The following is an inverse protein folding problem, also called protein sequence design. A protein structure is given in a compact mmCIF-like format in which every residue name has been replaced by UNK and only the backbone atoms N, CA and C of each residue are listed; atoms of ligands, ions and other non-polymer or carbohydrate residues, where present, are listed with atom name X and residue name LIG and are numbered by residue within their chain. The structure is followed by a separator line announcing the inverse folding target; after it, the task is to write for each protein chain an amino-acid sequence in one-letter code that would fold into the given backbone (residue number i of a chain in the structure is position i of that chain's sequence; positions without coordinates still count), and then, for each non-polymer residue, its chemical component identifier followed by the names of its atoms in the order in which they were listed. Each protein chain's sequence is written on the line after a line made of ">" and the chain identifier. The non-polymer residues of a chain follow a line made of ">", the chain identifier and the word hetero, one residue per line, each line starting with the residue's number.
data_IF_567532025094
#
_entry.id   IF_567532025094
#
_cell.length_a   1.000
_cell.length_b   1.000
_cell.length_c   1.000
_cell.angle_alpha   90.00
_cell.angle_beta   90.00
_cell.angle_gamma   90.00
#
_symmetry.space_group_name_H-M   'P 1'
#
loop_
_entity.id
_entity.type
_entity.pdbx_description
1 polymer ?
#
# COMPACT_ATOMS: atom_id res chain seq x y z
N UNK A 1 33.91 22.93 -2.04
CA UNK A 1 33.08 23.22 -3.16
C UNK A 1 32.04 22.24 -2.95
N UNK A 2 30.80 21.84 -2.44
CA UNK A 2 30.85 20.38 -2.43
C UNK A 2 30.24 20.46 -3.83
N UNK A 3 30.45 18.95 -4.64
CA UNK A 3 29.67 18.89 -5.99
C UNK A 3 28.85 18.69 -5.97
N UNK A 4 28.14 19.05 -6.99
CA UNK A 4 26.63 19.55 -7.47
C UNK A 4 25.51 17.99 -7.06
N UNK A 5 26.69 17.16 -7.94
CA UNK A 5 26.27 15.83 -8.43
C UNK A 5 26.04 15.01 -7.06
N UNK A 6 27.05 15.09 -6.03
CA UNK A 6 26.92 14.24 -4.44
C UNK A 6 25.97 14.82 -3.68
N UNK A 7 25.35 16.18 -3.45
CA UNK A 7 24.21 17.11 -3.39
C UNK A 7 22.85 16.15 -3.22
N UNK A 8 23.00 16.03 -4.66
CA UNK A 8 21.74 15.42 -4.99
C UNK A 8 21.68 14.02 -4.41
N UNK A 9 22.18 13.42 -4.71
CA UNK A 9 22.45 11.82 -4.30
C UNK A 9 21.78 11.94 -2.56
N UNK A 10 21.98 13.10 -1.68
CA UNK A 10 22.33 12.97 -0.43
C UNK A 10 21.38 13.68 -0.18
N UNK A 11 20.20 14.53 -0.96
CA UNK A 11 19.14 15.24 -0.30
C UNK A 11 18.17 14.44 0.11
N UNK A 12 17.89 14.41 1.56
CA UNK A 12 17.09 14.03 2.61
C UNK A 12 16.05 14.96 2.60
N UNK A 13 14.79 14.45 2.67
CA UNK A 13 13.03 15.02 2.76
C UNK A 13 13.33 15.36 4.63
N UNK A 14 14.04 14.33 5.46
CA UNK A 14 13.30 14.93 6.75
C UNK A 14 12.14 15.31 6.86
N UNK A 15 12.12 16.12 8.04
CA UNK A 15 10.77 16.73 8.43
C UNK A 15 10.15 17.67 7.54
N UNK A 16 10.58 17.92 6.08
CA UNK A 16 9.95 18.46 5.01
C UNK A 16 8.85 18.13 4.45
N UNK A 17 8.64 19.33 3.94
CA UNK A 17 7.15 19.10 2.74
C UNK A 17 7.73 18.04 1.88
N UNK A 18 7.20 17.49 1.31
CA UNK A 18 6.96 16.83 -0.24
C UNK A 18 7.54 17.70 -0.71
N UNK A 19 6.85 19.09 -0.92
CA UNK A 19 6.89 19.91 -2.35
C UNK A 19 8.13 20.74 -1.92
N UNK A 20 9.09 21.33 -0.83
CA UNK A 20 9.70 21.64 -0.84
C UNK A 20 11.09 20.98 -0.73
N UNK A 21 11.04 19.62 -0.51
CA UNK A 21 12.17 18.68 -0.44
C UNK A 21 11.92 18.77 -2.66
N UNK A 22 11.20 18.16 -3.13
CA UNK A 22 10.68 18.50 -4.59
C UNK A 22 11.23 19.45 -5.47
N UNK A 23 11.49 20.67 -4.89
CA UNK A 23 11.85 22.09 -5.40
C UNK A 23 12.85 22.32 -5.55
N UNK A 24 14.21 21.47 -3.67
CA UNK A 24 15.28 21.34 -3.95
C UNK A 24 16.00 20.59 -4.53
N UNK A 25 15.24 19.18 -4.84
CA UNK A 25 15.54 18.32 -5.91
C UNK A 25 15.84 18.50 -7.25
N UNK A 26 14.22 19.30 -7.58
CA UNK A 26 14.38 19.66 -9.13
C UNK A 26 15.52 20.26 -9.78
N UNK A 27 15.95 21.87 -8.78
CA UNK A 27 17.11 22.80 -8.56
C UNK A 27 17.95 22.10 -8.85
N UNK A 28 18.60 21.37 -7.55
CA UNK A 28 19.80 20.52 -7.98
C UNK A 28 20.03 19.43 -9.33
N UNK A 29 19.16 18.72 -9.48
CA UNK A 29 18.97 17.88 -10.57
C UNK A 29 19.12 18.19 -12.00
N UNK A 30 18.57 19.37 -12.07
CA UNK A 30 18.70 20.58 -13.27
C UNK A 30 20.12 20.84 -13.43
N UNK A 31 21.20 21.05 -12.27
CA UNK A 31 22.59 20.79 -12.71
C UNK A 31 23.34 19.82 -12.45
N UNK A 32 22.78 18.48 -12.78
CA UNK A 32 23.41 17.64 -12.91
C UNK A 32 23.23 17.21 -14.61
N UNK A 33 24.08 15.86 -14.78
CA UNK A 33 24.00 15.02 -15.72
C UNK A 33 23.31 13.21 -15.72
N UNK A 34 22.59 13.44 -14.74
CA UNK A 34 22.38 11.92 -14.46
C UNK A 34 21.21 11.66 -15.21
N UNK A 35 21.12 10.61 -15.78
CA UNK A 35 19.04 9.95 -16.53
C UNK A 35 18.68 10.09 -15.23
N UNK A 36 17.33 10.27 -15.87
CA UNK A 36 16.11 10.71 -15.61
C UNK A 36 15.65 9.34 -14.30
N UNK A 37 16.46 7.80 -15.21
CA UNK A 37 16.14 6.69 -13.99
C UNK A 37 16.88 6.61 -12.76
N UNK A 38 18.55 7.57 -12.34
CA UNK A 38 18.99 7.52 -11.24
C UNK A 38 18.20 9.21 -10.96
N UNK A 39 17.57 10.02 -11.36
CA UNK A 39 17.00 10.83 -10.70
C UNK A 39 15.76 10.37 -9.99
N UNK A 40 15.45 9.74 -10.64
CA UNK A 40 13.93 8.85 -9.91
C UNK A 40 14.54 7.91 -8.56
N UNK A 41 15.58 7.12 -8.63
CA UNK A 41 15.90 6.56 -7.86
C UNK A 41 16.41 7.37 -6.36
N UNK A 42 17.22 8.75 -6.63
CA UNK A 42 17.65 9.56 -5.81
C UNK A 42 16.35 10.44 -5.01
N UNK A 43 15.97 10.39 -5.84
CA UNK A 43 14.82 11.18 -5.04
C UNK A 43 13.81 10.24 -4.11
N UNK A 44 13.73 9.00 -4.58
CA UNK A 44 12.88 8.21 -4.03
C UNK A 44 13.94 7.83 -2.74
N UNK A 45 14.99 7.51 -2.69
CA UNK A 45 15.81 7.03 -1.93
C UNK A 45 15.68 8.87 -0.55
N UNK A 46 15.68 9.47 -0.65
CA UNK A 46 15.94 10.65 0.02
C UNK A 46 14.27 11.36 0.62
N UNK A 47 13.64 10.66 0.03
CA UNK A 47 11.89 10.82 0.65
C UNK A 47 11.73 9.81 2.12
N UNK A 48 11.22 10.40 3.10
CA UNK A 48 11.32 9.96 4.41
C UNK A 48 10.19 8.74 4.21
N UNK A 49 9.97 7.84 5.61
CA UNK A 49 9.07 6.81 5.20
C UNK A 49 7.53 6.88 5.38
N UNK A 50 7.04 7.94 6.26
CA UNK A 50 6.01 8.42 5.76
C UNK A 50 5.62 9.13 4.43
N UNK A 51 5.72 9.64 3.54
CA UNK A 51 5.39 9.94 2.50
C UNK A 51 6.12 9.24 1.60
N UNK A 52 6.78 8.39 1.47
CA UNK A 52 7.14 6.99 0.69
C UNK A 52 5.89 6.28 0.94
N UNK A 53 5.78 6.08 1.68
CA UNK A 53 4.20 4.96 2.45
C UNK A 53 2.56 5.34 1.75
N UNK A 54 2.37 6.86 1.83
CA UNK A 54 1.29 8.08 1.03
C UNK A 54 1.34 7.35 -0.64
N UNK A 55 2.56 8.02 -0.95
CA UNK A 55 3.43 7.67 -2.10
C UNK A 55 2.77 6.50 -3.04
N UNK A 56 3.34 5.45 -2.30
CA UNK A 56 2.70 4.31 -2.74
C UNK A 56 1.23 3.52 -3.12
N UNK A 57 1.04 4.09 -1.79
CA UNK A 57 -0.95 3.68 -1.42
C UNK A 57 -1.19 4.89 -2.44
N UNK A 58 -1.51 5.78 -2.81
CA UNK A 58 -1.76 6.76 -3.88
C UNK A 58 -1.60 6.42 -5.09
N UNK A 59 -0.55 5.37 -5.28
CA UNK A 59 -0.19 4.95 -6.82
C UNK A 59 -1.08 3.86 -6.82
N UNK A 60 -1.24 2.79 -5.96
CA UNK A 60 -2.27 1.70 -5.97
C UNK A 60 -3.61 2.29 -5.86
N UNK A 61 -3.91 2.65 -5.21
CA UNK A 61 -5.39 3.52 -5.30
C UNK A 61 -5.40 4.17 -6.70
N UNK A 62 -4.92 4.80 -7.19
CA UNK A 62 -4.72 5.38 -8.95
C UNK A 62 -4.96 4.31 -9.77
N UNK A 63 -3.88 3.04 -9.71
CA UNK A 63 -4.18 1.86 -10.31
C UNK A 63 -5.32 1.45 -10.80
N UNK A 64 -5.89 1.11 -9.17
CA UNK A 64 -7.21 0.58 -8.95
C UNK A 64 -8.23 1.28 -9.74
N UNK A 65 -8.09 2.45 -9.61
CA UNK A 65 -9.64 3.36 -9.95
C UNK A 65 -9.04 3.44 -11.75
N UNK A 66 -7.97 3.41 -12.28
CA UNK A 66 -7.50 3.55 -13.60
C UNK A 66 -7.66 2.08 -14.31
N UNK A 67 -7.60 1.00 -13.49
CA UNK A 67 -7.27 0.05 -14.62
C UNK A 67 -9.54 -0.70 -14.13
N UNK A 68 -9.90 -0.28 -13.84
CA UNK A 68 -11.38 -0.48 -13.43
C UNK A 68 -11.03 -1.74 -12.49
N UNK A 69 -9.79 -2.11 -11.85
CA UNK A 69 -9.92 -3.25 -10.66
C UNK A 69 -10.53 -2.75 -9.38
N UNK A 70 -11.92 -2.50 -9.69
CA UNK A 70 -12.39 -2.77 -8.46
C UNK A 70 -12.04 -4.20 -7.79
N UNK A 71 -11.41 -4.32 -6.34
CA UNK A 71 -11.52 -5.50 -5.82
C UNK A 71 -13.00 -5.52 -5.52
N UNK A 72 -13.24 -6.82 -6.94
CA UNK A 72 -14.51 -7.21 -6.55
C UNK A 72 -14.18 -8.24 -5.25
N UNK A 73 -14.21 -8.01 -3.75
CA UNK A 73 -14.09 -8.28 -2.92
C UNK A 73 -15.82 -8.00 -2.74
N UNK A 74 -16.64 -8.17 -3.37
CA UNK A 74 -18.14 -7.87 -2.48
C UNK A 74 -17.68 -8.73 -1.37
N UNK A 75 -17.40 -8.83 0.00
CA UNK A 75 -18.20 -9.60 1.13
C UNK A 75 -19.50 -10.09 1.53
N UNK A 76 -19.92 -10.42 0.44
CA UNK A 76 -21.45 -11.12 0.28
C UNK A 76 -21.57 -12.36 -0.16
N UNK A 77 -20.45 -12.97 1.00
CA UNK A 77 -21.13 -14.43 1.74
C UNK A 77 -21.89 -13.48 2.92
N UNK A 78 -23.19 -12.95 2.61
CA UNK A 78 -24.17 -13.36 3.03
C UNK A 78 -24.52 -15.02 2.88
N UNK A 79 -24.06 -15.71 3.35
CA UNK A 79 -24.36 -17.28 4.20
C UNK A 79 -25.10 -16.54 5.05
N UNK A 80 -26.67 -16.44 4.30
CA UNK A 80 -28.05 -16.75 5.29
C UNK A 80 -27.63 -18.40 5.32
N UNK A 81 -27.55 -18.70 6.73
CA UNK A 81 -27.67 -19.82 7.25
C UNK A 81 -28.54 -20.36 7.21
N UNK A 82 -29.15 -21.03 6.53
CA UNK A 82 -29.90 -21.85 6.50
C UNK A 82 -29.81 -22.49 7.58
N UNK A 83 -30.86 -22.49 8.79
CA UNK A 83 -30.95 -22.90 9.85
C UNK A 83 -31.16 -23.91 10.07
N UNK A 84 -30.43 -25.18 9.99
CA UNK A 84 -31.03 -27.09 9.85
C UNK A 84 -31.13 -27.31 11.66
N UNK A 85 -32.49 -27.46 11.58
CA UNK A 85 -33.20 -27.41 12.60
C UNK A 85 -32.58 -28.89 13.10
N UNK A 86 -32.35 -29.01 14.80
CA UNK A 86 -31.79 -30.68 15.07
C UNK A 86 -33.07 -31.35 15.08
N UNK A 87 -32.71 -32.14 14.30
CA UNK A 87 -33.50 -33.36 14.29
C UNK A 87 -33.81 -33.91 15.57
N UNK A 88 -34.84 -34.61 16.43
CA UNK A 88 -34.83 -34.89 17.46
C UNK A 88 -34.70 -36.22 17.57
N UNK A 89 -33.44 -36.29 18.38
CA UNK A 89 -32.79 -37.85 18.58
C UNK A 89 -33.97 -38.90 19.02
N UNK A 90 -34.03 -39.96 18.71
CA UNK A 90 -34.49 -41.51 19.20
C UNK A 90 -34.20 -41.62 20.38
N UNK A 91 -35.40 -41.74 21.33
CA UNK A 91 -35.21 -42.07 22.47
C UNK A 91 -34.71 -43.53 22.31
N UNK A 92 -33.61 -44.07 23.90
CA UNK A 92 -32.85 -45.31 23.58
C UNK A 92 -33.96 -45.86 24.23
N UNK A 93 -34.11 -47.48 23.71
CA UNK A 93 -34.82 -48.95 24.40
C UNK A 93 -34.46 -49.43 25.40
N UNK A 94 -35.68 -49.15 26.44
CA UNK A 94 -35.62 -49.97 27.84
C UNK A 94 -35.05 -50.95 27.64
N UNK A 95 -34.39 -51.75 28.38
CA UNK A 95 -34.01 -52.86 28.73
C UNK A 95 -34.95 -53.83 29.77
N UNK A 96 -35.86 -54.80 28.73
CA UNK A 96 -37.14 -54.91 30.15
C UNK A 96 -36.19 -56.27 30.24
N UNK A 97 -35.77 -56.60 31.67
CA UNK A 97 -35.70 -57.77 32.34
C UNK A 97 -37.00 -58.92 32.21
N UNK A 98 -36.36 -60.31 31.69
CA UNK A 98 -37.51 -61.46 32.08
C UNK A 98 -36.05 -62.35 32.30
#
# INVERSE_FOLDING_TARGET
>A
MNDLAVLVLLLEQGDRSLEDHAKDFAFLANLTHYPDSCLCLFFQAGLNTTTRAQLFTACVEWVLVSCNCLLAMDFTDDVTNPTLDPEPSPASPRFTKH
#
